data_IF_646352746183
#
_entry.id   IF_646352746183
#
_cell.length_a   1.000
_cell.length_b   1.000
_cell.length_c   1.000
_cell.angle_alpha   90.00
_cell.angle_beta   90.00
_cell.angle_gamma   90.00
#
_symmetry.space_group_name_H-M   'P 1'
#
loop_
_entity.id
_entity.type
_entity.pdbx_description
1 polymer ?
#
# COMPACT_ATOMS: atom_id res chain seq x y z
N UNK A 1 17.96 -20.88 30.82
CA UNK A 1 18.31 -21.47 29.92
C UNK A 1 17.07 -20.39 29.14
N UNK A 2 17.68 -18.92 28.54
CA UNK A 2 16.36 -18.26 27.73
C UNK A 2 15.03 -19.26 27.04
N UNK A 3 14.05 -19.30 27.31
CA UNK A 3 12.72 -19.74 26.48
C UNK A 3 12.25 -18.47 25.58
N UNK A 4 12.81 -19.18 24.36
CA UNK A 4 12.06 -17.98 23.04
C UNK A 4 11.14 -18.21 22.70
N UNK A 5 10.31 -17.55 23.16
CA UNK A 5 9.10 -17.18 22.45
C UNK A 5 8.82 -16.86 21.15
N UNK A 6 9.25 -17.72 20.24
CA UNK A 6 9.15 -17.03 18.73
C UNK A 6 7.21 -17.00 19.16
N UNK A 7 6.53 -15.96 18.99
CA UNK A 7 5.10 -15.46 18.39
C UNK A 7 5.40 -15.47 17.39
N UNK A 8 5.14 -16.73 16.78
CA UNK A 8 5.73 -17.18 15.58
C UNK A 8 3.37 -16.61 15.21
N UNK A 9 3.19 -15.54 14.57
CA UNK A 9 2.04 -15.04 13.50
C UNK A 9 2.22 -15.91 12.50
N UNK A 10 2.02 -17.22 13.18
CA UNK A 10 1.39 -18.09 11.78
C UNK A 10 -0.20 -18.00 11.32
N UNK A 11 -0.79 -16.71 10.96
CA UNK A 11 -1.68 -16.78 9.58
C UNK A 11 -1.00 -17.10 8.57
N UNK A 12 -1.31 -18.50 8.18
CA UNK A 12 -1.17 -18.61 6.48
C UNK A 12 -1.98 -17.72 6.18
N UNK A 13 -1.58 -16.48 5.73
CA UNK A 13 -2.24 -15.52 4.63
C UNK A 13 -2.26 -16.32 3.58
N UNK A 14 -3.79 -16.46 2.81
CA UNK A 14 -4.22 -17.14 1.66
C UNK A 14 -4.09 -16.34 0.59
N UNK A 15 -4.20 -17.29 -0.63
CA UNK A 15 -4.15 -16.43 -1.95
C UNK A 15 -5.23 -15.27 -1.64
N UNK A 16 -6.67 -15.63 -1.59
CA UNK A 16 -7.86 -15.04 -1.59
C UNK A 16 -7.45 -13.81 -0.99
N UNK A 17 -7.00 -13.73 0.11
CA UNK A 17 -6.28 -12.71 1.21
C UNK A 17 -5.06 -11.67 0.54
N UNK A 18 -4.32 -12.00 -0.16
CA UNK A 18 -3.18 -11.69 -0.62
C UNK A 18 -3.98 -10.73 -2.25
N UNK A 19 -4.51 -11.49 -2.94
CA UNK A 19 -5.30 -10.77 -3.65
C UNK A 19 -6.70 -9.42 -3.40
N UNK A 20 -7.25 -10.26 -2.42
CA UNK A 20 -8.32 -8.81 -1.96
C UNK A 20 -7.25 -8.06 -1.49
N UNK A 21 -6.18 -7.88 -0.80
CA UNK A 21 -5.37 -6.64 -0.14
C UNK A 21 -4.47 -5.71 -1.16
N UNK A 22 -4.01 -6.78 -2.93
CA UNK A 22 -3.77 -6.08 -3.60
C UNK A 22 -4.83 -5.30 -4.76
N UNK A 23 -6.06 -5.88 -4.95
CA UNK A 23 -7.17 -5.20 -4.83
C UNK A 23 -7.46 -3.67 -4.05
N UNK A 24 -7.64 -3.83 -2.59
CA UNK A 24 -7.54 -2.57 -2.35
C UNK A 24 -6.19 -1.37 -2.34
N UNK A 25 -5.01 -2.29 -2.59
CA UNK A 25 -4.04 -1.22 -2.92
C UNK A 25 -4.33 -0.68 -3.89
N UNK A 26 -3.85 -1.11 -5.29
CA UNK A 26 -4.78 -0.75 -6.41
C UNK A 26 -5.43 0.44 -6.79
N UNK A 27 -6.84 0.33 -5.98
CA UNK A 27 -7.97 1.03 -5.61
C UNK A 27 -7.37 2.61 -5.22
N UNK A 28 -6.32 2.53 -3.82
CA UNK A 28 -5.96 3.69 -3.47
C UNK A 28 -5.02 4.35 -4.23
N UNK A 29 -4.34 3.57 -4.89
CA UNK A 29 -3.17 4.01 -6.33
C UNK A 29 -4.03 4.70 -6.90
N UNK A 30 -5.14 4.15 -7.93
CA UNK A 30 -6.42 5.27 -8.89
C UNK A 30 -6.58 6.12 -8.30
N UNK A 31 -6.89 6.33 -6.83
CA UNK A 31 -8.08 7.30 -6.13
C UNK A 31 -6.53 8.34 -6.04
N UNK A 32 -5.55 7.90 -5.60
CA UNK A 32 -3.81 9.01 -5.58
C UNK A 32 -3.65 9.51 -6.60
N UNK A 33 -3.93 9.09 -7.96
CA UNK A 33 -3.84 8.82 -9.57
C UNK A 33 -4.85 9.77 -9.79
N UNK A 34 -5.91 10.16 -9.28
CA UNK A 34 -7.35 11.00 -10.09
C UNK A 34 -6.82 12.51 -8.85
N UNK A 35 -6.70 12.07 -7.42
CA UNK A 35 -6.45 13.70 -7.31
C UNK A 35 -4.94 13.95 -7.63
N UNK A 36 -3.96 13.61 -8.36
CA UNK A 36 -2.64 14.39 -8.55
C UNK A 36 -2.90 14.96 -10.24
N UNK A 37 -4.33 14.55 -11.06
CA UNK A 37 -4.43 14.77 -12.27
C UNK A 37 -5.30 16.11 -12.15
N UNK A 38 -6.04 16.35 -10.96
CA UNK A 38 -7.27 17.86 -10.35
C UNK A 38 -6.53 18.84 -10.77
N UNK A 39 -7.19 19.74 -11.08
CA UNK A 39 -6.70 20.83 -11.93
C UNK A 39 -6.19 22.07 -10.77
N UNK A 40 -7.11 21.86 -9.56
CA UNK A 40 -6.56 22.92 -8.10
C UNK A 40 -5.69 21.67 -7.48
N UNK A 41 -5.31 20.76 -7.69
CA UNK A 41 -4.13 19.64 -7.09
C UNK A 41 -2.78 20.64 -6.89
N UNK A 42 -1.95 21.41 -7.89
CA UNK A 42 -1.40 22.33 -7.42
C UNK A 42 -1.27 23.43 -6.15
N UNK A 43 -2.47 23.84 -6.18
CA UNK A 43 -3.13 24.86 -5.55
C UNK A 43 -3.56 24.22 -3.54
N UNK A 44 -2.74 23.04 -3.48
CA UNK A 44 -3.06 22.66 -2.48
C UNK A 44 -1.77 22.92 -1.42
N UNK A 45 -1.73 22.88 -0.32
CA UNK A 45 -0.71 23.47 0.69
C UNK A 45 0.44 21.93 0.47
N UNK A 46 1.72 22.59 0.08
CA UNK A 46 2.69 21.77 -0.04
C UNK A 46 2.70 20.49 0.89
N UNK A 47 2.55 20.83 2.45
CA UNK A 47 2.59 19.43 2.85
C UNK A 47 1.82 18.49 2.71
N UNK A 48 0.45 19.28 1.59
CA UNK A 48 -0.66 17.79 1.42
C UNK A 48 -0.27 17.33 -0.12
N UNK A 49 0.28 18.39 -1.06
CA UNK A 49 1.17 17.57 -2.14
C UNK A 49 2.18 16.83 -1.57
N UNK A 50 3.12 16.66 -0.66
CA UNK A 50 4.04 15.75 -0.86
C UNK A 50 3.46 14.66 0.03
N UNK A 51 2.31 14.57 0.92
CA UNK A 51 2.01 13.28 1.33
C UNK A 51 0.99 12.63 0.48
N UNK A 52 0.23 13.53 -0.50
CA UNK A 52 -0.39 12.55 -1.53
C UNK A 52 0.87 11.70 -2.78
N UNK A 53 1.80 12.65 -2.81
CA UNK A 53 2.70 11.67 -3.35
C UNK A 53 3.70 10.69 -2.83
N UNK A 54 3.88 10.97 -1.01
CA UNK A 54 4.24 9.63 -0.94
C UNK A 54 3.54 8.55 -0.28
N UNK A 55 1.93 8.80 -1.08
CA UNK A 55 0.45 7.58 -0.92
C UNK A 55 1.02 7.09 -2.08
N UNK A 56 1.47 8.17 -3.49
CA UNK A 56 1.49 7.23 -4.41
C UNK A 56 2.80 6.35 -4.69
N UNK A 57 3.32 6.40 -3.67
CA UNK A 57 4.95 5.75 -3.93
C UNK A 57 4.54 4.55 -2.89
N UNK A 58 4.03 5.05 -1.90
CA UNK A 58 3.69 3.41 -0.66
C UNK A 58 2.99 2.56 -1.25
N UNK A 59 1.42 2.99 -2.31
CA UNK A 59 1.10 2.51 -2.78
C UNK A 59 1.61 1.29 -4.20
N UNK A 60 2.33 2.05 -4.64
CA UNK A 60 3.33 1.21 -5.62
C UNK A 60 4.00 0.34 -5.12
N UNK A 61 4.39 0.35 -4.16
CA UNK A 61 5.71 -0.31 -3.40
C UNK A 61 5.19 -1.57 -2.97
N UNK A 62 3.90 -1.04 -2.16
CA UNK A 62 3.01 -2.19 -1.30
C UNK A 62 2.87 -3.30 -2.52
N UNK A 63 2.13 -2.78 -3.82
CA UNK A 63 1.52 -3.53 -4.68
C UNK A 63 2.85 -4.60 -4.99
N UNK A 64 4.00 -3.85 -5.38
CA UNK A 64 4.98 -4.15 -6.03
C UNK A 64 5.64 -6.07 -4.94
N UNK A 65 5.80 -5.59 -3.08
CA UNK A 65 5.58 -6.49 -2.33
C UNK A 65 4.90 -7.81 -2.39
N UNK A 66 3.50 -7.15 -2.89
CA UNK A 66 2.35 -8.08 -2.22
C UNK A 66 2.25 -9.10 -3.62
N UNK A 67 2.79 -8.67 -4.83
CA UNK A 67 2.67 -9.68 -6.17
C UNK A 67 4.16 -10.76 -5.81
N UNK A 68 4.96 -10.44 -5.62
CA UNK A 68 5.91 -11.03 -5.03
C UNK A 68 5.64 -12.32 -3.49
N UNK A 69 4.85 -12.11 -3.39
CA UNK A 69 4.38 -13.39 -2.28
C UNK A 69 2.94 -13.86 -3.02
N UNK A 70 2.29 -13.33 -4.10
CA UNK A 70 1.61 -14.60 -5.01
C UNK A 70 2.63 -15.29 -5.81
N UNK A 71 3.53 -14.91 -6.17
CA UNK A 71 4.50 -15.16 -7.03
C UNK A 71 5.29 -16.80 -6.56
#
# INVERSE_FOLDING_TARGET
MATTNTNTLNRNVSSDDLESILCKIEYVHAIVGLITEQSDYGQLPSHQQVAIQALSNFTFDAKNAILKLID
#
